data_IF_627656861419
#
_entry.id   IF_627656861419
#
_cell.length_a   1.000
_cell.length_b   1.000
_cell.length_c   1.000
_cell.angle_alpha   90.00
_cell.angle_beta   90.00
_cell.angle_gamma   90.00
#
_symmetry.space_group_name_H-M   'P 1'
#
loop_
_entity.id
_entity.type
_entity.pdbx_description
1 polymer ?
#
# COMPACT_ATOMS: atom_id res chain seq x y z
N UNK A 1 7.34 23.07 -12.64
CA UNK A 1 8.16 21.95 -11.86
C UNK A 1 7.37 20.69 -11.43
N UNK A 2 6.64 21.24 -10.56
CA UNK A 2 5.69 20.36 -9.01
C UNK A 2 4.97 19.48 -10.06
N UNK A 3 4.06 19.95 -10.30
CA UNK A 3 3.14 19.38 -11.31
C UNK A 3 3.11 18.42 -12.03
N UNK A 4 4.47 18.38 -12.97
CA UNK A 4 5.37 17.36 -13.48
C UNK A 4 5.61 16.26 -13.14
N UNK A 5 6.33 16.25 -12.05
CA UNK A 5 6.59 15.66 -11.46
C UNK A 5 5.45 14.91 -10.19
N UNK A 6 4.34 15.03 -9.96
CA UNK A 6 3.30 14.50 -9.50
C UNK A 6 2.85 13.46 -10.17
N UNK A 7 2.65 14.35 -11.74
CA UNK A 7 2.03 13.15 -12.78
C UNK A 7 3.27 12.09 -13.38
N UNK A 8 4.47 12.38 -12.83
CA UNK A 8 5.19 10.84 -12.93
C UNK A 8 5.39 9.97 -12.21
N UNK A 9 5.45 10.78 -10.90
CA UNK A 9 4.92 9.84 -9.65
C UNK A 9 3.89 9.47 -9.25
N UNK A 10 2.64 9.48 -10.25
CA UNK A 10 1.44 9.19 -10.22
C UNK A 10 1.45 8.30 -11.02
N UNK A 11 1.95 8.20 -12.55
CA UNK A 11 2.18 7.36 -13.51
C UNK A 11 2.94 5.81 -12.93
N UNK A 12 4.21 6.57 -12.10
CA UNK A 12 4.91 4.97 -11.63
C UNK A 12 4.14 4.60 -10.74
N UNK A 13 3.60 4.70 -10.28
CA UNK A 13 2.69 4.34 -8.97
C UNK A 13 1.32 3.86 -9.56
N UNK A 14 0.70 3.97 -10.37
CA UNK A 14 -0.07 3.51 -11.75
C UNK A 14 0.86 1.66 -12.30
N UNK A 15 2.00 2.15 -12.72
CA UNK A 15 2.71 1.12 -12.98
C UNK A 15 2.84 0.12 -12.43
N UNK A 16 3.36 0.43 -11.20
CA UNK A 16 3.82 -0.39 -10.04
C UNK A 16 2.26 -1.32 -9.85
N UNK A 17 0.97 -0.31 -9.48
CA UNK A 17 0.09 -1.16 -9.00
C UNK A 17 -0.37 -2.40 -10.50
N UNK A 18 0.00 -1.96 -11.62
CA UNK A 18 -0.44 -2.66 -12.53
C UNK A 18 0.73 -4.49 -12.53
N UNK A 19 1.71 -3.78 -12.19
CA UNK A 19 2.32 -4.71 -12.18
C UNK A 19 2.21 -5.83 -10.66
N UNK A 20 2.04 -4.75 -9.79
CA UNK A 20 1.58 -5.98 -8.65
C UNK A 20 0.49 -6.95 -8.96
N UNK A 21 -0.47 -6.05 -9.29
CA UNK A 21 -1.45 -6.70 -10.06
C UNK A 21 -1.45 -8.32 -10.89
N UNK A 22 -0.42 -7.87 -11.79
CA UNK A 22 -0.33 -9.23 -12.38
C UNK A 22 0.62 -10.45 -11.30
N UNK A 23 1.67 -9.45 -10.38
CA UNK A 23 1.96 -10.33 -9.64
C UNK A 23 1.10 -11.74 -9.29
N UNK A 24 -0.22 -10.72 -8.27
CA UNK A 24 -1.33 -11.48 -7.67
C UNK A 24 -1.60 -12.16 -8.75
N UNK A 25 -2.09 -12.10 -9.79
CA UNK A 25 -2.91 -12.95 -10.58
C UNK A 25 -2.03 -14.60 -10.78
N UNK A 26 -0.69 -14.20 -11.05
CA UNK A 26 0.33 -15.16 -10.90
C UNK A 26 0.64 -16.13 -10.12
N UNK A 27 0.52 -15.87 -8.74
CA UNK A 27 0.36 -16.18 -7.31
C UNK A 27 -1.06 -16.89 -7.30
N UNK A 28 -2.25 -16.61 -7.22
CA UNK A 28 -3.52 -17.26 -7.95
C UNK A 28 -3.37 -18.63 -8.82
N UNK A 29 -3.03 -18.23 -9.82
CA UNK A 29 -2.77 -19.33 -11.08
C UNK A 29 -1.71 -20.18 -10.40
N UNK A 30 -0.48 -19.94 -9.41
CA UNK A 30 0.05 -21.07 -8.78
C UNK A 30 -0.36 -21.58 -7.76
N UNK A 31 -1.16 -20.72 -6.90
CA UNK A 31 -2.18 -21.64 -5.71
C UNK A 31 -3.33 -22.81 -5.76
N UNK A 32 -3.98 -22.57 -7.10
CA UNK A 32 -4.48 -23.23 -7.90
C UNK A 32 -4.33 -24.59 -8.53
N UNK A 33 -3.04 -24.27 -8.97
CA UNK A 33 -1.89 -25.52 -9.50
C UNK A 33 -1.68 -26.25 -8.46
N UNK A 34 -1.09 -25.57 -6.82
CA UNK A 34 -0.90 -26.13 -6.12
C UNK A 34 -1.73 -27.32 -5.22
N UNK A 35 -3.36 -26.29 -5.57
CA UNK A 35 -4.01 -27.38 -4.84
C UNK A 35 -4.89 -28.33 -5.71
N UNK A 36 -4.46 -27.98 -7.31
CA UNK A 36 -4.78 -29.36 -7.85
C UNK A 36 -3.60 -30.82 -7.94
N UNK A 37 -2.59 -30.18 -7.40
CA UNK A 37 -1.28 -30.83 -7.21
C UNK A 37 -1.88 -31.61 -5.97
N UNK A 38 -1.87 -31.02 -4.75
CA UNK A 38 -2.31 -31.69 -3.48
C UNK A 38 -3.18 -33.02 -3.99
N UNK A 39 -4.71 -32.31 -4.67
CA UNK A 39 -5.61 -33.71 -4.54
C UNK A 39 -5.36 -34.50 -5.19
N UNK A 40 -4.29 -35.05 -6.51
CA UNK A 40 -3.81 -35.43 -6.65
C UNK A 40 -2.81 -36.58 -5.78
N UNK A 41 -2.29 -35.88 -4.96
CA UNK A 41 -1.19 -36.63 -4.19
C UNK A 41 -1.97 -37.00 -3.32
N UNK A 42 -3.17 -36.62 -2.27
CA UNK A 42 -4.39 -37.21 -1.62
C UNK A 42 -4.75 -38.61 -2.74
N UNK A 43 -5.24 -38.23 -3.58
CA UNK A 43 -5.59 -39.50 -3.89
C UNK A 43 -4.93 -40.55 -5.03
N UNK A 44 -3.42 -40.29 -4.80
CA UNK A 44 -2.13 -41.72 -4.69
C UNK A 44 -1.98 -41.89 -3.39
N UNK A 45 -2.16 -40.89 -2.23
CA UNK A 45 -2.25 -41.43 -0.91
C UNK A 45 -3.08 -42.79 -0.61
N UNK A 46 -4.53 -42.26 -0.72
CA UNK A 46 -5.48 -43.23 -0.77
C UNK A 46 -5.38 -44.62 -1.81
N UNK A 47 -4.88 -44.53 -2.57
CA UNK A 47 -4.33 -46.25 -3.52
C UNK A 47 -3.06 -46.64 -2.57
N UNK A 48 -2.14 -45.50 -1.92
CA UNK A 48 -1.35 -46.65 -1.73
C UNK A 48 -1.75 -46.99 0.05
N UNK A 49 -2.66 -46.98 0.90
CA UNK A 49 -3.30 -47.17 1.62
C UNK A 49 -3.99 -48.35 1.15
N UNK A 50 -4.78 -48.11 0.14
CA UNK A 50 -5.71 -49.67 -0.39
C UNK A 50 -4.83 -50.67 -0.47
N UNK A 51 -3.22 -50.19 -1.27
CA UNK A 51 -2.62 -51.49 -1.69
C UNK A 51 -1.79 -51.58 -0.26
N UNK A 52 -1.87 -51.24 0.78
CA UNK A 52 -1.01 -51.52 2.00
C UNK A 52 -2.32 -52.53 2.70
N UNK A 53 -3.57 -52.22 2.64
CA UNK A 53 -4.48 -52.95 3.13
C UNK A 53 -4.76 -54.55 2.13
N UNK A 54 -4.58 -54.61 1.25
CA UNK A 54 -4.10 -55.69 0.26
C UNK A 54 -3.02 -56.52 0.95
N UNK A 55 -1.97 -55.87 0.75
CA UNK A 55 -1.02 -56.30 1.41
C UNK A 55 -1.15 -56.93 2.77
N UNK A 56 -1.07 -56.71 3.20
CA UNK A 56 -1.87 -56.84 4.78
C UNK A 56 -2.80 -58.57 4.73
N UNK A 57 -3.76 -58.35 4.39
CA UNK A 57 -4.75 -59.06 4.16
C UNK A 57 -4.01 -60.60 3.18
N UNK A 58 -3.36 -60.27 2.21
CA UNK A 58 -2.02 -60.92 1.98
C UNK A 58 -0.83 -61.76 2.85
N UNK A 59 -0.92 -61.05 3.44
CA UNK A 59 0.05 -61.50 5.08
C UNK A 59 -0.63 -62.46 5.70
N UNK A 60 -2.20 -62.23 5.94
CA UNK A 60 -2.67 -62.77 6.64
C UNK A 60 -2.91 -64.19 6.06
N UNK A 61 -3.22 -64.27 4.82
CA UNK A 61 -3.51 -65.55 4.17
C UNK A 61 -1.99 -66.29 4.07
N UNK A 62 -0.90 -65.98 3.76
CA UNK A 62 0.49 -66.10 3.63
C UNK A 62 0.69 -66.85 5.16
N UNK A 63 0.47 -66.49 6.13
CA UNK A 63 0.61 -67.01 7.44
C UNK A 63 0.52 -68.69 7.99
N UNK A 64 -0.19 -69.15 6.96
CA UNK A 64 -0.76 -70.30 7.16
C UNK A 64 0.60 -70.90 6.02
N UNK A 65 1.32 -70.54 4.98
CA UNK A 65 1.55 -71.23 4.52
C UNK A 65 3.47 -70.97 4.01
N UNK A 66 3.86 -69.92 4.44
CA UNK A 66 4.91 -69.37 4.61
C UNK A 66 5.75 -69.55 5.19
N UNK A 67 7.07 -69.72 5.12
CA UNK A 67 8.21 -69.85 6.42
C UNK A 67 8.37 -68.90 7.53
N UNK A 68 8.69 -68.70 8.36
CA UNK A 68 8.95 -67.58 9.58
C UNK A 68 9.71 -66.59 9.77
N UNK A 69 10.83 -67.06 8.55
CA UNK A 69 11.68 -66.00 8.19
C UNK A 69 11.03 -65.47 6.57
N UNK A 70 10.43 -65.29 6.24
CA UNK A 70 9.96 -64.82 4.94
C UNK A 70 8.79 -63.91 5.57
N UNK A 71 8.20 -64.54 6.54
CA UNK A 71 6.88 -63.67 7.26
C UNK A 71 7.55 -62.14 8.38
N UNK A 72 8.82 -62.75 8.12
CA UNK A 72 9.60 -61.18 8.69
C UNK A 72 9.87 -60.66 8.24
N UNK A 73 10.67 -60.80 6.99
CA UNK A 73 11.09 -60.00 5.50
C UNK A 73 9.73 -59.52 5.43
N UNK A 74 8.61 -60.15 5.32
CA UNK A 74 7.52 -59.30 4.58
C UNK A 74 6.78 -58.15 5.83
N UNK A 75 7.22 -58.20 7.02
CA UNK A 75 6.84 -57.33 7.60
C UNK A 75 7.70 -56.53 8.12
N UNK A 76 8.85 -56.60 8.20
CA UNK A 76 9.94 -55.52 8.10
C UNK A 76 9.91 -54.70 6.99
N UNK A 77 8.98 -55.03 5.31
CA UNK A 77 9.48 -54.34 4.22
C UNK A 77 7.59 -53.43 4.43
N UNK A 78 5.92 -53.94 5.59
CA UNK A 78 5.51 -53.26 5.89
C UNK A 78 5.83 -52.31 6.75
N UNK A 79 6.54 -52.16 7.55
CA UNK A 79 6.91 -51.06 8.76
C UNK A 79 7.57 -50.34 8.20
N UNK A 80 8.74 -50.43 6.75
CA UNK A 80 9.19 -49.77 6.21
C UNK A 80 8.32 -48.76 5.58
N UNK A 81 7.20 -49.36 4.74
CA UNK A 81 6.28 -48.88 4.23
C UNK A 81 5.84 -47.76 4.84
N UNK A 82 5.37 -48.55 6.03
CA UNK A 82 3.86 -47.41 6.98
C UNK A 82 4.61 -46.29 7.84
N UNK A 83 6.50 -46.55 7.72
CA UNK A 83 6.98 -45.21 8.20
C UNK A 83 7.28 -44.17 7.30
N UNK A 84 7.11 -44.31 5.94
CA UNK A 84 7.60 -43.78 4.82
C UNK A 84 5.93 -42.66 4.57
N UNK A 85 4.83 -43.88 5.13
CA UNK A 85 3.50 -42.98 4.64
C UNK A 85 3.41 -41.65 5.52
N UNK A 86 3.83 -42.52 7.31
CA UNK A 86 3.77 -41.82 8.11
C UNK A 86 4.61 -40.42 7.63
N UNK A 87 5.68 -40.54 6.92
CA UNK A 87 6.41 -39.32 6.78
C UNK A 87 5.39 -38.70 5.71
N UNK A 88 5.14 -39.12 4.45
CA UNK A 88 4.64 -38.10 3.79
C UNK A 88 3.09 -37.51 4.11
N UNK A 89 2.46 -38.42 5.10
CA UNK A 89 1.08 -37.57 5.91
C UNK A 89 1.45 -36.57 6.48
N UNK A 90 2.79 -36.44 7.31
CA UNK A 90 3.43 -35.08 7.95
C UNK A 90 3.45 -34.36 7.47
N UNK A 91 4.34 -34.15 6.15
CA UNK A 91 5.12 -33.24 4.86
C UNK A 91 4.10 -32.71 4.79
N UNK A 92 2.56 -33.69 4.15
CA UNK A 92 1.49 -32.84 2.97
C UNK A 92 0.54 -31.96 4.45
N UNK A 93 0.69 -32.95 5.66
CA UNK A 93 0.15 -31.61 6.41
C UNK A 93 0.98 -30.44 6.63
N UNK A 94 2.07 -30.26 6.95
CA UNK A 94 3.01 -28.94 6.72
C UNK A 94 2.75 -28.13 5.32
N UNK A 95 2.52 -28.87 4.40
CA UNK A 95 2.59 -28.19 3.17
C UNK A 95 0.96 -27.48 3.29
N UNK A 96 0.15 -28.08 3.77
CA UNK A 96 -1.33 -27.12 3.75
C UNK A 96 -1.16 -26.21 5.02
N UNK A 97 -0.70 -26.41 5.79
CA UNK A 97 -0.28 -25.38 6.57
C UNK A 97 0.25 -24.13 5.95
N UNK A 98 1.57 -24.50 5.46
CA UNK A 98 1.93 -22.84 5.06
C UNK A 98 1.30 -22.58 3.36
N UNK A 99 0.40 -23.53 2.81
CA UNK A 99 -1.02 -23.09 1.91
C UNK A 99 -1.97 -22.13 2.37
N UNK A 100 -2.45 -22.41 3.52
CA UNK A 100 -3.46 -21.54 4.66
C UNK A 100 -2.59 -20.18 4.56
N UNK A 101 -1.13 -20.42 5.11
CA UNK A 101 -1.02 -18.92 5.20
C UNK A 101 -0.20 -18.24 4.20
N UNK A 102 -0.32 -18.67 3.11
CA UNK A 102 -0.41 -17.94 1.83
C UNK A 102 -1.75 -17.39 1.08
N UNK A 103 -2.43 -18.27 1.37
CA UNK A 103 -3.93 -17.80 0.91
C UNK A 103 -4.15 -16.56 1.94
N UNK A 104 -3.68 -16.38 3.15
CA UNK A 104 -4.10 -15.43 4.01
C UNK A 104 -3.38 -13.99 3.62
N UNK A 105 -2.50 -14.31 3.24
CA UNK A 105 -1.69 -13.51 2.63
C UNK A 105 -1.92 -12.95 1.30
N UNK A 106 -2.35 -13.68 0.36
CA UNK A 106 -2.80 -13.33 -1.17
C UNK A 106 -4.32 -12.85 -1.02
N UNK A 107 -5.33 -12.98 0.07
CA UNK A 107 -6.16 -12.04 0.34
C UNK A 107 -5.81 -10.78 0.99
N UNK A 108 -4.96 -10.27 1.86
CA UNK A 108 -4.96 -9.57 1.87
C UNK A 108 -3.96 -8.03 1.09
N UNK A 109 -2.63 -8.76 0.15
CA UNK A 109 -2.29 -7.62 -0.56
C UNK A 109 -3.20 -6.99 -1.17
N UNK A 110 -4.43 -7.34 -2.25
CA UNK A 110 -5.41 -6.66 -2.60
C UNK A 110 -6.29 -5.34 -1.92
N UNK A 111 -6.37 -5.61 -0.89
CA UNK A 111 -6.87 -4.86 0.78
C UNK A 111 -5.91 -3.86 0.68
N UNK A 112 -4.27 -4.06 0.73
CA UNK A 112 -2.88 -3.07 0.75
C UNK A 112 -3.08 -2.23 -0.08
N UNK A 113 -2.80 -2.75 -1.49
CA UNK A 113 -3.07 -2.36 -2.75
C UNK A 113 -3.85 -1.61 -3.13
N UNK A 114 -5.22 -1.62 -2.73
CA UNK A 114 -6.21 -0.24 -2.84
C UNK A 114 -6.22 0.74 -1.74
N UNK A 115 -5.33 0.52 -0.66
CA UNK A 115 -5.44 1.38 0.54
C UNK A 115 -4.24 2.52 0.36
N UNK A 116 -3.09 2.00 -0.39
CA UNK A 116 -2.24 3.03 -1.20
C UNK A 116 -2.47 3.30 -2.04
N UNK A 117 -3.72 3.06 -3.35
CA UNK A 117 -3.77 3.75 -4.16
C UNK A 117 -5.20 4.94 -3.39
N UNK A 118 -5.66 5.02 -2.53
CA UNK A 118 -6.82 6.00 -1.71
C UNK A 118 -5.66 6.83 -1.47
N UNK A 119 -4.26 6.46 -0.25
CA UNK A 119 -3.53 7.16 0.57
C UNK A 119 -3.15 8.10 -0.92
N UNK A 120 -2.70 7.80 -2.08
CA UNK A 120 -1.76 8.82 -3.33
C UNK A 120 -2.93 9.69 -3.80
N UNK A 121 -4.22 8.96 -3.98
CA UNK A 121 -5.21 10.17 -4.12
C UNK A 121 -5.84 11.36 -3.14
N UNK A 122 -5.33 10.46 -1.83
CA UNK A 122 -5.68 12.13 -0.80
C UNK A 122 -4.26 13.02 -0.54
N UNK A 123 -3.24 12.15 -0.98
CA UNK A 123 -1.87 12.92 -0.86
C UNK A 123 -2.03 13.93 -2.12
N UNK A 124 -2.59 13.57 -3.48
CA UNK A 124 -2.58 14.46 -4.69
C UNK A 124 -3.41 15.26 -4.20
N UNK A 125 -4.36 15.53 -3.80
CA UNK A 125 -5.70 16.28 -3.21
C UNK A 125 -5.38 17.09 -2.40
N UNK A 126 -5.12 16.88 -1.31
CA UNK A 126 -4.16 17.89 -0.60
C UNK A 126 -2.96 18.74 -0.78
N UNK A 127 -2.43 18.15 -1.96
CA UNK A 127 -1.11 19.19 -2.11
C UNK A 127 -1.93 19.85 -3.58
N UNK A 128 -2.68 19.43 -4.06
CA UNK A 128 -3.90 21.05 -4.99
C UNK A 128 -4.18 21.19 -4.09
N UNK A 129 -4.86 21.22 -3.09
CA UNK A 129 -5.54 22.27 -2.18
C UNK A 129 -4.09 23.09 -0.89
N UNK A 130 -3.29 22.77 -1.00
CA UNK A 130 -2.01 23.44 -0.42
C UNK A 130 -1.78 24.41 -1.71
N UNK A 131 -1.31 24.25 -2.80
CA UNK A 131 -1.11 25.09 -3.61
C UNK A 131 -2.00 26.08 -3.77
N UNK A 132 -3.06 25.55 -4.02
CA UNK A 132 -4.22 26.82 -4.15
C UNK A 132 -4.66 27.52 -3.09
N UNK A 133 -4.81 27.31 -1.95
CA UNK A 133 -4.42 28.28 -0.92
C UNK A 133 -3.14 29.06 -0.74
N UNK A 134 -1.92 28.40 -0.74
CA UNK A 134 -0.76 29.36 -1.20
C UNK A 134 -0.86 30.35 -2.22
N UNK A 135 -1.65 30.29 -3.29
CA UNK A 135 -1.90 31.22 -4.59
C UNK A 135 -2.59 32.35 -3.74
N UNK A 136 -3.78 31.54 -3.64
CA UNK A 136 -4.72 32.35 -2.90
C UNK A 136 -4.46 33.38 -1.83
N UNK A 137 -3.65 32.71 -0.90
CA UNK A 137 -2.54 33.72 0.50
C UNK A 137 -1.78 34.65 -0.51
N UNK A 138 -1.43 34.67 -1.68
CA UNK A 138 -0.47 35.58 -2.41
C UNK A 138 -0.99 36.83 -2.83
N UNK A 139 -2.10 36.20 -3.67
CA UNK A 139 -2.97 37.46 -4.07
C UNK A 139 -3.49 38.07 -2.98
N UNK A 140 -4.28 38.20 -1.68
CA UNK A 140 -4.11 38.52 -0.31
C UNK A 140 -3.52 39.42 -0.09
N UNK A 141 -1.45 38.81 0.30
CA UNK A 141 -0.81 39.93 0.57
C UNK A 141 -0.59 40.92 -0.70
N UNK A 142 -0.56 40.69 -1.98
CA UNK A 142 -0.48 41.43 -2.40
C UNK A 142 -1.50 42.24 -2.65
N UNK A 143 -2.91 42.40 -2.43
CA UNK A 143 -4.06 43.00 -2.18
C UNK A 143 -4.12 44.23 -0.84
N UNK A 144 -3.59 43.00 0.11
CA UNK A 144 -3.27 43.91 0.93
C UNK A 144 -1.60 45.05 0.88
N UNK A 145 -1.21 44.65 0.14
CA UNK A 145 0.02 45.62 -0.16
C UNK A 145 -0.10 47.08 -0.61
N UNK A 146 -1.27 46.53 -1.50
CA UNK A 146 -1.78 48.03 -1.94
C UNK A 146 -2.57 48.86 -1.52
N UNK A 147 -3.83 48.15 -0.49
CA UNK A 147 -4.26 48.86 0.12
C UNK A 147 -3.45 49.71 1.58
N UNK A 148 -2.43 49.14 1.47
CA UNK A 148 -1.46 49.82 3.04
C UNK A 148 -0.78 50.86 1.86
N UNK A 149 -0.48 51.03 0.85
CA UNK A 149 0.02 52.11 -0.09
C UNK A 149 -0.71 53.01 -0.65
N UNK A 150 -2.52 52.72 -0.49
CA UNK A 150 -3.46 53.43 -0.82
C UNK A 150 -3.58 54.66 0.58
N UNK A 151 -3.50 53.61 1.40
CA UNK A 151 -3.63 54.80 3.05
C UNK A 151 -2.41 55.31 3.18
N UNK A 152 -1.43 54.79 3.01
CA UNK A 152 -0.29 55.86 3.21
C UNK A 152 -0.20 56.82 2.09
N UNK A 153 -0.72 57.25 1.21
CA UNK A 153 -1.46 58.04 -0.02
C UNK A 153 -2.33 58.99 0.73
N UNK A 154 -3.51 58.94 1.39
CA UNK A 154 -4.54 59.04 1.98
C UNK A 154 -4.18 60.05 3.08
N UNK A 155 -2.96 59.24 3.91
CA UNK A 155 -2.56 59.88 5.08
C UNK A 155 -1.49 61.74 4.73
N UNK A 156 -1.10 60.93 3.28
CA UNK A 156 -0.19 62.43 2.52
C UNK A 156 -1.24 63.35 2.65
N UNK A 157 -2.52 63.01 2.03
CA UNK A 157 -3.85 63.82 1.71
C UNK A 157 -4.30 64.98 2.48
N UNK A 158 -4.34 64.39 4.21
CA UNK A 158 -4.98 64.60 5.08
C UNK A 158 -3.99 65.77 5.36
N UNK A 159 -2.85 65.82 5.52
CA UNK A 159 -1.34 66.44 5.38
C UNK A 159 -0.95 67.83 4.87
N UNK A 160 -2.36 67.63 3.73
CA UNK A 160 -2.40 69.14 2.39
C UNK A 160 -2.42 70.36 3.16
N UNK A 161 -2.25 71.19 2.86
CA UNK A 161 -3.02 72.15 3.62
C UNK A 161 -2.96 73.66 2.16
N UNK A 162 -3.81 74.38 1.45
CA UNK A 162 -3.10 75.54 1.22
C UNK A 162 -2.20 76.16 0.96
N UNK A 163 -1.67 76.68 0.15
CA UNK A 163 -0.35 77.83 0.25
C UNK A 163 0.86 76.97 0.62
N UNK A 164 1.12 75.26 1.06
CA UNK A 164 2.21 75.29 1.17
C UNK A 164 2.59 73.97 0.38
N UNK A 165 3.73 73.77 0.02
CA UNK A 165 4.31 72.78 -1.22
C UNK A 165 3.54 71.39 -0.75
N UNK A 166 3.51 71.07 -1.91
CA UNK A 166 3.20 69.21 -1.44
C UNK A 166 4.38 68.65 -1.29
N UNK A 167 4.52 67.48 -0.33
CA UNK A 167 5.74 67.02 -0.51
C UNK A 167 6.03 65.77 -1.73
N UNK A 168 4.78 65.64 -2.42
CA UNK A 168 4.70 64.83 -3.44
C UNK A 168 5.29 65.56 -4.95
N UNK A 169 4.63 66.73 -5.08
CA UNK A 169 4.38 67.35 -6.63
C UNK A 169 5.15 68.80 -6.43
N UNK A 170 5.63 69.59 -5.35
CA UNK A 170 5.50 70.53 -5.11
C UNK A 170 4.53 71.70 -5.35
N UNK A 171 3.23 71.11 -5.53
CA UNK A 171 2.09 72.30 -5.66
C UNK A 171 1.58 73.03 -4.25
N UNK A 172 1.56 74.33 -4.79
CA UNK A 172 0.87 74.96 -3.55
C UNK A 172 -0.53 75.17 -3.63
N UNK A 173 -1.31 74.36 -4.53
CA UNK A 173 -2.58 74.61 -4.74
C UNK A 173 -3.51 72.90 -5.15
N UNK A 174 -4.28 72.61 -3.95
CA UNK A 174 -4.78 71.14 -3.67
C UNK A 174 -6.31 71.12 -3.63
N UNK A 175 -7.23 71.63 -4.76
CA UNK A 175 -8.39 71.35 -5.04
C UNK A 175 -8.92 70.42 -4.28
N UNK A 176 -8.31 68.92 -3.87
CA UNK A 176 -9.26 67.92 -3.30
C UNK A 176 -8.87 67.48 -2.09
N UNK A 177 -8.15 68.67 -1.39
CA UNK A 177 -7.71 68.07 0.30
C UNK A 177 -8.75 68.50 1.13
N UNK A 178 -10.21 69.03 0.44
CA UNK A 178 -11.13 69.61 1.37
C UNK A 178 -12.39 68.42 1.10
N UNK A 179 -12.13 68.24 0.12
CA UNK A 179 -13.41 67.06 -0.51
C UNK A 179 -12.92 65.60 -0.71
N UNK A 180 -12.05 64.91 -0.39
CA UNK A 180 -11.10 64.02 -0.82
C UNK A 180 -12.40 62.86 -0.38
N UNK A 181 -12.90 61.82 -0.84
CA UNK A 181 -13.60 60.41 -0.34
C UNK A 181 -12.20 59.62 0.27
N UNK A 182 -12.50 59.06 1.33
CA UNK A 182 -11.86 58.11 1.74
C UNK A 182 -12.08 56.67 1.29
N UNK A 183 -10.64 56.30 0.78
CA UNK A 183 -11.19 54.99 -1.04
C UNK A 183 -10.37 53.99 -0.18
N UNK A 184 -9.85 54.25 1.06
CA UNK A 184 -10.21 52.38 2.07
C UNK A 184 -10.74 52.75 3.44
N UNK A 185 -11.57 52.19 4.07
CA UNK A 185 -11.90 52.46 5.19
C UNK A 185 -10.78 50.93 5.70
N UNK A 186 -10.50 51.45 7.03
CA UNK A 186 -9.06 50.48 7.39
C UNK A 186 -9.91 49.31 7.94
N UNK A 187 -10.96 48.57 7.90
CA UNK A 187 -11.70 47.61 8.02
C UNK A 187 -11.36 46.74 7.20
N UNK A 188 -11.33 47.14 5.37
CA UNK A 188 -10.75 46.29 4.41
C UNK A 188 -9.55 45.87 4.59
N UNK A 189 -8.59 46.49 5.13
CA UNK A 189 -7.41 46.25 5.68
C UNK A 189 -6.84 44.99 6.48
N UNK A 190 -7.67 45.31 7.61
CA UNK A 190 -8.29 44.46 8.28
C UNK A 190 -8.63 43.03 8.31
N UNK A 191 -9.69 43.08 7.71
CA UNK A 191 -10.46 41.84 6.86
C UNK A 191 -9.19 41.33 5.85
N UNK A 192 -8.59 42.03 5.00
CA UNK A 192 -7.91 41.22 4.50
C UNK A 192 -6.71 40.36 4.77
N UNK A 193 -6.37 41.29 5.95
CA UNK A 193 -5.33 40.31 7.27
C UNK A 193 -5.67 39.11 7.81
N UNK A 194 -7.03 39.11 8.32
CA UNK A 194 -7.76 38.28 8.90
C UNK A 194 -7.54 36.66 8.01
N UNK A 195 -8.35 37.28 6.15
CA UNK A 195 -8.05 36.30 5.75
C UNK A 195 -6.76 35.78 5.46
N UNK A 196 -6.11 36.23 5.46
CA UNK A 196 -4.29 36.24 5.17
C UNK A 196 -4.36 35.11 6.34
N UNK A 197 -4.63 35.02 7.79
CA UNK A 197 -4.08 34.27 8.62
C UNK A 197 -5.18 33.37 8.72
N UNK A 198 -6.36 33.11 8.63
CA UNK A 198 -6.86 32.11 8.33
C UNK A 198 -6.72 31.07 6.87
N UNK A 199 -6.13 31.61 5.93
CA UNK A 199 -5.45 31.00 4.94
C UNK A 199 -3.74 30.35 5.40
N UNK A 200 -3.16 30.92 6.41
CA UNK A 200 -1.97 30.24 6.79
C UNK A 200 -2.61 29.10 7.97
N UNK A 201 -3.61 29.39 8.74
CA UNK A 201 -4.13 27.90 9.60
C UNK A 201 -4.28 27.50 8.73
N UNK A 202 -5.09 27.36 7.62
CA UNK A 202 -5.86 26.15 6.69
C UNK A 202 -4.54 25.73 6.07
N UNK A 203 -3.72 26.09 5.07
CA UNK A 203 -2.00 25.67 4.93
C UNK A 203 -1.50 24.43 5.93
N UNK A 204 -1.37 25.20 6.86
CA UNK A 204 -0.93 24.28 8.06
C UNK A 204 -1.45 22.85 8.63
N UNK A 205 -3.02 23.21 8.65
CA UNK A 205 -3.45 22.05 8.56
C UNK A 205 -3.70 21.02 7.22
N UNK A 206 -3.63 21.49 6.38
CA UNK A 206 -3.29 20.85 4.90
C UNK A 206 -2.02 20.05 5.08
N UNK A 207 -0.96 21.00 5.75
CA UNK A 207 0.17 20.44 5.05
C UNK A 207 0.81 19.27 6.44
N UNK A 208 0.35 19.21 7.71
CA UNK A 208 -0.28 17.95 8.41
C UNK A 208 -0.66 17.29 8.21
N UNK A 209 -1.70 17.43 7.48
CA UNK A 209 -2.66 16.61 7.22
C UNK A 209 -1.89 15.35 5.73
N UNK A 210 -1.31 16.22 4.72
CA UNK A 210 -0.28 15.63 4.10
C UNK A 210 0.93 14.92 4.27
N UNK A 211 1.25 14.83 5.68
CA UNK A 211 2.87 14.12 6.64
C UNK A 211 2.13 13.04 6.85
N UNK A 212 0.94 13.18 7.80
CA UNK A 212 0.19 12.19 7.87
C UNK A 212 0.04 11.29 6.99
N UNK A 213 -0.37 11.19 6.04
CA UNK A 213 -0.62 10.35 4.82
C UNK A 213 0.09 9.73 4.14
N UNK A 214 1.25 10.76 4.20
CA UNK A 214 2.68 10.20 3.45
C UNK A 214 3.42 9.09 4.54
N UNK A 215 3.55 9.28 5.23
CA UNK A 215 3.65 8.72 6.84
C UNK A 215 2.59 7.31 6.79
N UNK A 216 1.84 7.20 6.71
CA UNK A 216 1.12 6.40 6.38
C UNK A 216 0.85 5.39 5.04
N UNK A 217 1.32 6.03 4.60
CA UNK A 217 1.43 5.40 2.61
C UNK A 217 2.84 4.59 3.06
N UNK A 218 3.80 5.64 3.51
CA UNK A 218 5.06 4.57 3.98
C UNK A 218 5.06 3.58 4.72
N UNK A 219 4.83 3.70 5.85
CA UNK A 219 3.95 2.12 6.54
C UNK A 219 3.44 1.00 6.20
N UNK A 220 2.28 1.66 5.18
CA UNK A 220 1.69 0.54 4.35
C UNK A 220 2.61 0.18 2.61
N UNK A 221 3.47 0.15 2.49
CA UNK A 221 4.36 0.23 1.36
C UNK A 221 5.18 -0.67 1.90
N UNK A 222 5.93 -0.21 2.90
CA UNK A 222 6.54 -1.83 3.67
C UNK A 222 6.24 -2.45 4.18
N UNK A 223 4.56 -2.52 4.94
CA UNK A 223 4.10 -3.82 5.06
C UNK A 223 3.52 -4.47 4.07
N UNK A 224 3.08 -3.70 2.95
CA UNK A 224 2.98 -4.72 1.29
C UNK A 224 4.14 -5.49 1.11
N UNK A 225 5.31 -4.79 0.92
CA UNK A 225 6.80 -5.34 0.48
C UNK A 225 7.03 -6.22 1.31
N UNK A 226 6.98 -6.69 3.09
CA UNK A 226 6.84 -7.55 4.00
C UNK A 226 6.19 -9.07 3.36
N UNK A 227 5.11 -8.24 3.13
CA UNK A 227 3.99 -9.54 2.72
C UNK A 227 3.99 -10.08 1.67
N UNK A 228 4.88 -9.43 0.44
CA UNK A 228 4.79 -10.30 -0.61
C UNK A 228 6.31 -11.06 -0.69
N UNK A 229 7.22 -10.76 0.04
CA UNK A 229 8.49 -11.51 0.36
C UNK A 229 8.25 -12.86 1.10
N UNK A 230 7.61 -12.55 2.24
CA UNK A 230 7.04 -13.85 3.23
C UNK A 230 6.01 -14.60 2.18
N UNK A 231 5.46 -14.48 1.03
CA UNK A 231 4.62 -14.88 0.38
C UNK A 231 5.62 -15.87 -0.57
N UNK A 232 6.65 -15.13 -1.24
CA UNK A 232 8.17 -15.70 -1.66
C UNK A 232 8.48 -17.28 -1.02
N UNK A 233 9.07 -16.71 0.12
CA UNK A 233 9.59 -17.49 0.87
C UNK A 233 8.63 -18.81 1.35
N UNK A 234 7.45 -18.74 1.87
CA UNK A 234 6.54 -20.02 1.85
C UNK A 234 6.38 -20.75 0.32
N UNK A 235 6.21 -20.23 -0.35
CA UNK A 235 6.08 -20.51 -1.91
C UNK A 235 6.50 -21.77 -1.77
N UNK A 236 8.61 -21.55 -1.90
CA UNK A 236 9.75 -21.51 -2.09
C UNK A 236 9.73 -22.86 -0.94
N UNK A 237 8.98 -22.69 0.39
CA UNK A 237 8.90 -23.72 1.37
C UNK A 237 7.89 -25.12 1.23
N UNK A 238 6.99 -24.51 0.40
CA UNK A 238 6.13 -25.78 -0.27
C UNK A 238 6.97 -26.19 -1.29
N UNK A 239 7.07 -25.17 -2.30
CA UNK A 239 7.52 -26.15 -3.54
C UNK A 239 9.03 -27.20 -2.58
N UNK A 240 9.72 -27.00 -1.91
CA UNK A 240 10.87 -27.89 -1.22
C UNK A 240 9.69 -29.36 -0.82
N UNK A 241 8.74 -28.87 -0.07
CA UNK A 241 7.90 -29.88 0.63
C UNK A 241 7.36 -31.02 -0.32
N UNK A 242 6.77 -30.29 -1.24
CA UNK A 242 6.22 -31.05 -2.56
C UNK A 242 7.35 -32.24 -3.60
N UNK A 243 8.64 -31.10 -3.56
CA UNK A 243 9.56 -32.13 -3.82
C UNK A 243 9.94 -33.29 -3.36
N UNK A 244 10.05 -32.90 -1.72
CA UNK A 244 10.15 -34.43 -0.95
C UNK A 244 8.90 -35.11 -1.07
N UNK A 245 8.23 -34.97 -0.91
CA UNK A 245 7.05 -35.85 -1.09
C UNK A 245 6.87 -36.58 -2.22
N UNK A 246 7.36 -36.00 -3.63
CA UNK A 246 7.28 -36.89 -4.35
C UNK A 246 8.35 -37.64 -4.72
N UNK A 247 9.86 -37.50 -3.60
CA UNK A 247 10.51 -38.70 -3.96
C UNK A 247 9.85 -39.57 -2.83
N UNK A 248 9.62 -39.01 -1.64
CA UNK A 248 8.66 -40.51 -1.16
C UNK A 248 7.95 -41.49 -1.37
N UNK A 249 7.04 -40.90 -2.24
CA UNK A 249 5.93 -41.13 -2.90
C UNK A 249 6.69 -42.52 -4.09
N UNK A 250 7.59 -42.02 -4.86
CA UNK A 250 8.76 -42.39 -5.99
C UNK A 250 8.98 -44.36 -5.66
N UNK A 251 9.84 -43.50 -3.99
CA UNK A 251 10.02 -44.61 -3.48
C UNK A 251 9.20 -45.86 -2.81
N UNK A 252 7.93 -45.20 -2.90
CA UNK A 252 6.92 -46.53 -2.32
C UNK A 252 6.19 -47.17 -3.57
N UNK A 253 6.61 -46.51 -4.70
CA UNK A 253 5.66 -47.19 -5.98
C UNK A 253 7.21 -48.00 -6.61
N UNK A 254 8.04 -48.22 -6.26
CA UNK A 254 8.94 -48.56 -6.84
C UNK A 254 9.16 -49.92 -6.27
#
# INVERSE_FOLDING_TARGET
>A
GRLKALLQENTALSDDKTSQQQQIHQYRANLDVLNQQKKTKDTTMLSIQDKLAALQQEQAALTQVQSLADMRDEQEQIDDINRQLDQVSVKAKQQDELSVQVEKIVATLPVMSNDLTKLAGLIADNESAISAAKEKRQDKQAQLHLLQKVAKLEDYIADLKDGHPCPLCGSLEHPYSADHPHLIQETEATQTQRQIAELDTTISNLEDTLSKHRINQATVRQQFAQQEEQQTILNDQIQKLKTDIDQLISSLIN
#
